data_IF_214181178121
#
_entry.id   IF_214181178121
#
_cell.length_a   1.000
_cell.length_b   1.000
_cell.length_c   1.000
_cell.angle_alpha   90.00
_cell.angle_beta   90.00
_cell.angle_gamma   90.00
#
_symmetry.space_group_name_H-M   'P 1'
#
loop_
_entity.id
_entity.type
_entity.pdbx_description
1 polymer ?
#
# COMPACT_ATOMS: atom_id res chain seq x y z
N UNK A 1 22.10 -19.06 3.70
CA UNK A 1 22.00 -18.15 3.15
C UNK A 1 22.61 -16.98 4.06
N UNK A 2 22.63 -15.32 3.32
CA UNK A 2 23.93 -14.61 3.89
C UNK A 2 23.44 -14.52 5.53
N UNK A 3 24.47 -14.48 6.31
CA UNK A 3 24.21 -14.13 7.32
C UNK A 3 25.15 -12.81 8.00
N UNK A 4 25.26 -11.95 7.25
CA UNK A 4 26.02 -10.37 7.76
C UNK A 4 25.01 -9.65 7.10
N UNK A 5 25.11 -8.16 7.77
CA UNK A 5 24.61 -7.08 6.94
C UNK A 5 25.34 -6.62 5.73
N UNK A 6 26.24 -7.07 5.54
CA UNK A 6 27.13 -6.35 4.33
C UNK A 6 26.71 -7.13 3.12
N UNK A 7 26.82 -8.96 3.73
CA UNK A 7 26.08 -9.89 2.93
C UNK A 7 25.31 -9.94 2.04
N UNK A 8 24.27 -9.07 2.70
CA UNK A 8 22.89 -8.47 1.92
C UNK A 8 23.30 -7.62 1.55
N UNK A 9 23.71 -6.33 1.61
CA UNK A 9 23.44 -5.18 0.68
C UNK A 9 24.29 -5.45 -0.16
N UNK A 10 25.77 -6.01 -0.66
CA UNK A 10 26.32 -6.81 -1.93
C UNK A 10 25.22 -7.12 -2.84
N UNK A 11 24.24 -8.30 -2.48
CA UNK A 11 23.12 -8.59 -3.38
C UNK A 11 22.56 -7.53 -4.06
N UNK A 12 21.79 -6.60 -3.01
CA UNK A 12 21.29 -5.52 -3.35
C UNK A 12 21.56 -4.83 -4.18
N UNK A 13 23.29 -4.07 -3.92
CA UNK A 13 23.98 -3.67 -4.94
C UNK A 13 24.10 -4.18 -6.53
N UNK A 14 24.64 -5.85 -6.05
CA UNK A 14 24.84 -6.46 -7.73
C UNK A 14 23.40 -6.19 -8.48
N UNK A 15 22.56 -6.87 -8.07
CA UNK A 15 21.12 -6.99 -8.51
C UNK A 15 19.87 -6.18 -8.25
N UNK A 16 20.11 -4.99 -7.77
CA UNK A 16 18.95 -4.02 -7.81
C UNK A 16 19.48 -2.96 -8.53
N UNK A 17 18.18 -2.31 -8.64
CA UNK A 17 18.59 -0.90 -9.74
C UNK A 17 18.76 0.03 -8.53
N UNK A 18 19.54 1.12 -9.37
CA UNK A 18 20.27 2.30 -7.82
C UNK A 18 19.37 3.16 -8.03
N UNK A 19 18.01 3.03 -7.30
CA UNK A 19 16.48 4.14 -7.23
C UNK A 19 16.94 4.73 -5.65
N UNK A 20 17.31 3.95 -4.83
CA UNK A 20 17.34 4.38 -3.55
C UNK A 20 18.97 4.80 -2.74
N UNK A 21 19.08 5.33 -1.59
CA UNK A 21 19.87 5.24 -0.83
C UNK A 21 19.76 4.67 0.35
N UNK A 22 19.31 3.70 0.75
CA UNK A 22 19.18 2.97 2.17
C UNK A 22 19.90 3.51 3.30
N UNK A 23 19.52 2.85 4.07
CA UNK A 23 20.46 3.05 5.63
C UNK A 23 20.86 1.56 5.69
N UNK A 24 22.00 1.19 6.02
CA UNK A 24 22.59 0.22 6.00
C UNK A 24 22.31 -0.98 7.58
N UNK A 25 20.65 -0.98 7.13
CA UNK A 25 20.05 -1.50 8.48
C UNK A 25 19.22 -2.77 7.64
N UNK A 26 20.01 -4.03 7.45
CA UNK A 26 19.24 -4.70 6.71
C UNK A 26 18.24 -5.64 7.97
N UNK A 27 16.71 -5.20 7.40
CA UNK A 27 15.60 -5.77 8.63
C UNK A 27 15.28 -6.94 8.15
N UNK A 28 15.17 -8.21 9.26
CA UNK A 28 14.51 -9.05 8.51
C UNK A 28 13.21 -9.44 9.64
N UNK A 29 12.71 -9.22 10.71
CA UNK A 29 11.29 -9.23 11.75
C UNK A 29 11.18 -7.92 12.06
N UNK A 30 9.71 -7.54 12.07
CA UNK A 30 9.01 -6.19 12.49
C UNK A 30 8.12 -6.99 13.78
N UNK A 31 7.77 -6.41 14.49
CA UNK A 31 6.13 -6.41 15.47
C UNK A 31 6.07 -5.42 16.47
N UNK A 32 4.69 -4.97 16.23
CA UNK A 32 4.13 -3.60 16.27
C UNK A 32 5.14 -2.55 15.81
N UNK A 33 5.91 -1.71 17.21
CA UNK A 33 6.59 -0.45 16.68
C UNK A 33 8.06 -1.06 16.40
N UNK A 34 8.32 -2.29 16.76
CA UNK A 34 9.85 -2.62 16.78
C UNK A 34 10.17 -3.60 15.76
N UNK A 35 11.51 -3.29 15.24
CA UNK A 35 12.02 -3.71 13.92
C UNK A 35 13.48 -4.87 14.35
N UNK A 36 13.83 -5.62 14.06
CA UNK A 36 15.28 -6.37 14.33
C UNK A 36 16.22 -6.60 13.00
N UNK A 37 17.63 -6.31 13.00
CA UNK A 37 18.32 -6.83 11.67
C UNK A 37 18.40 -8.04 11.44
N UNK A 38 19.13 -8.43 10.56
CA UNK A 38 19.89 -9.95 10.58
C UNK A 38 21.21 -10.16 11.59
N UNK A 39 21.03 -9.40 12.66
CA UNK A 39 22.07 -9.20 13.16
C UNK A 39 21.59 -9.59 14.73
N UNK A 40 20.13 -9.40 15.16
CA UNK A 40 19.71 -8.93 15.66
C UNK A 40 19.60 -8.19 16.91
N UNK A 41 20.06 -6.77 16.14
CA UNK A 41 19.59 -5.52 16.82
C UNK A 41 18.58 -5.41 16.98
N UNK A 42 17.91 -4.54 17.91
CA UNK A 42 16.48 -4.09 17.83
C UNK A 42 16.08 -3.04 18.17
N UNK A 43 15.50 -2.15 17.18
CA UNK A 43 14.93 -0.57 16.44
C UNK A 43 13.71 -0.36 16.70
N UNK A 44 13.57 0.86 17.56
CA UNK A 44 12.18 1.46 17.23
C UNK A 44 11.77 2.10 15.96
N UNK A 45 10.77 1.35 14.90
CA UNK A 45 10.61 2.11 13.81
C UNK A 45 10.04 3.65 13.78
N UNK A 46 10.61 4.89 13.75
CA UNK A 46 10.25 6.30 13.71
C UNK A 46 10.04 6.22 12.11
N UNK A 47 9.84 5.46 11.12
CA UNK A 47 9.35 6.12 9.77
C UNK A 47 8.21 5.85 9.41
N UNK A 48 7.56 4.07 10.76
CA UNK A 48 6.55 3.54 9.83
C UNK A 48 6.28 3.21 8.28
N UNK A 49 6.80 3.34 7.61
CA UNK A 49 7.04 3.40 6.30
C UNK A 49 6.03 4.25 5.70
N UNK A 50 6.04 5.61 6.11
CA UNK A 50 5.73 6.57 5.54
C UNK A 50 4.32 6.61 5.63
N UNK A 51 3.93 6.23 7.12
CA UNK A 51 2.46 5.85 7.71
C UNK A 51 1.59 4.49 6.89
N UNK A 52 2.58 3.50 6.49
CA UNK A 52 1.81 2.88 5.82
C UNK A 52 1.61 1.69 6.99
N UNK A 53 2.32 1.77 7.96
CA UNK A 53 2.37 0.64 8.89
C UNK A 53 2.00 1.37 10.50
N UNK A 54 1.06 2.02 10.28
CA UNK A 54 0.04 3.12 11.37
C UNK A 54 -0.26 2.22 12.62
N UNK A 55 -0.51 0.95 12.30
CA UNK A 55 -1.27 -0.01 12.74
C UNK A 55 0.03 -0.97 13.80
N UNK A 56 1.22 -0.71 13.22
CA UNK A 56 2.23 -1.63 13.82
C UNK A 56 2.42 -2.50 12.95
N UNK A 57 3.53 -3.46 12.73
CA UNK A 57 4.53 -4.06 12.15
C UNK A 57 3.65 -5.91 12.16
N UNK A 58 3.27 -6.58 11.82
CA UNK A 58 2.40 -7.63 11.44
C UNK A 58 1.76 -7.53 11.88
N UNK A 59 0.17 -6.93 12.43
CA UNK A 59 -0.66 -6.59 13.27
C UNK A 59 -1.88 -8.20 13.19
N UNK A 60 -1.77 -8.80 14.42
CA UNK A 60 -2.50 -9.78 14.50
C UNK A 60 -3.85 -9.92 13.54
N UNK A 61 -4.71 -8.86 13.67
CA UNK A 61 -5.67 -9.14 13.27
C UNK A 61 -5.49 -8.72 11.74
N UNK A 62 -4.89 -8.25 11.23
CA UNK A 62 -4.35 -7.78 9.72
C UNK A 62 -3.85 -8.98 9.06
N UNK A 63 -3.37 -9.92 9.77
CA UNK A 63 -2.66 -10.97 8.91
C UNK A 63 -3.12 -12.06 9.51
N UNK A 64 -4.17 -12.00 10.44
CA UNK A 64 -5.34 -13.08 10.21
C UNK A 64 -5.91 -12.70 9.13
N UNK A 65 -6.90 -12.35 9.04
CA UNK A 65 -7.50 -11.43 7.65
C UNK A 65 -7.27 -11.78 6.16
N UNK A 66 -6.05 -11.39 6.31
CA UNK A 66 -5.39 -12.03 4.53
C UNK A 66 -4.94 -13.51 4.46
N UNK A 67 -4.33 -13.98 5.63
CA UNK A 67 -4.42 -15.43 5.44
C UNK A 67 -6.20 -16.41 5.40
N UNK A 68 -6.75 -15.85 6.11
CA UNK A 68 -8.32 -16.63 6.04
C UNK A 68 -8.91 -16.38 4.53
N UNK A 69 -8.93 -15.33 4.10
CA UNK A 69 -9.33 -14.75 2.80
C UNK A 69 -8.28 -15.15 1.77
N UNK A 70 -6.68 -15.29 1.42
CA UNK A 70 -5.80 -15.80 0.63
C UNK A 70 -6.14 -17.35 0.53
N UNK A 71 -6.86 -18.03 1.97
CA UNK A 71 -7.71 -19.60 1.38
C UNK A 71 -8.24 -19.73 0.47
N UNK A 72 -9.04 -18.74 0.26
CA UNK A 72 -10.27 -18.82 0.18
C UNK A 72 -10.42 -18.36 -1.31
N UNK A 73 -9.93 -17.13 -1.92
CA UNK A 73 -10.00 -16.60 -3.41
C UNK A 73 -9.16 -15.23 -2.96
N UNK A 74 -8.32 -14.54 -4.43
CA UNK A 74 -7.39 -13.91 -4.36
C UNK A 74 -7.88 -12.44 -5.10
N UNK A 75 -7.84 -13.20 -6.35
CA UNK A 75 -8.08 -12.32 -7.59
C UNK A 75 -9.19 -12.74 -8.56
N UNK A 76 -10.05 -12.63 -9.26
CA UNK A 76 -11.01 -12.82 -10.26
C UNK A 76 -11.29 -11.44 -10.95
N UNK A 77 -10.09 -10.65 -11.53
CA UNK A 77 -10.44 -9.08 -12.08
C UNK A 77 -11.83 -8.47 -11.64
N UNK A 78 -11.96 -7.49 -12.17
CA UNK A 78 -12.95 -7.04 -12.29
C UNK A 78 -14.44 -7.38 -13.56
N UNK A 79 -13.91 -8.79 -14.15
CA UNK A 79 -14.83 -8.63 -15.19
C UNK A 79 -15.99 -9.83 -14.64
N UNK A 80 -15.66 -10.24 -13.00
CA UNK A 80 -16.23 -10.99 -12.15
C UNK A 80 -16.62 -10.33 -11.34
N UNK A 81 -18.09 -10.40 -10.23
CA UNK A 81 -18.11 -10.08 -8.75
C UNK A 81 -17.29 -10.92 -8.09
N UNK A 82 -17.40 -10.41 -6.86
CA UNK A 82 -16.79 -11.30 -5.65
C UNK A 82 -17.36 -10.91 -4.47
N UNK A 83 -17.66 -11.72 -3.55
CA UNK A 83 -18.09 -11.42 -2.29
C UNK A 83 -17.71 -10.19 -1.41
N UNK A 84 -16.35 -10.16 -1.53
CA UNK A 84 -15.69 -9.01 -0.55
C UNK A 84 -15.92 -7.83 -0.92
N UNK A 85 -16.00 -7.49 -2.39
CA UNK A 85 -15.50 -5.99 -2.67
C UNK A 85 -16.97 -5.16 -2.27
N UNK A 86 -18.01 -5.93 -2.33
CA UNK A 86 -19.46 -4.94 -2.16
C UNK A 86 -19.72 -4.72 -0.67
N UNK A 87 -19.67 -5.56 0.61
CA UNK A 87 -18.79 -5.06 1.57
C UNK A 87 -18.20 -4.20 2.50
N UNK A 88 -16.81 -3.99 1.43
CA UNK A 88 -15.89 -3.10 1.85
C UNK A 88 -16.46 -1.70 1.10
N UNK A 89 -17.41 -1.74 -0.23
CA UNK A 89 -17.54 -0.46 -0.85
C UNK A 89 -18.62 0.23 0.78
N UNK A 90 -19.33 -0.13 1.25
CA UNK A 90 -20.41 -0.13 1.84
C UNK A 90 -20.08 0.42 3.21
N UNK A 91 -18.55 -0.54 4.08
CA UNK A 91 -18.04 -0.02 5.52
C UNK A 91 -17.26 1.18 4.75
N UNK A 92 -16.76 1.45 4.13
CA UNK A 92 -16.02 2.41 3.51
C UNK A 92 -16.31 3.81 3.28
N UNK A 93 -17.43 3.55 2.37
CA UNK A 93 -18.38 4.91 2.08
C UNK A 93 -19.08 5.09 3.87
N UNK A 94 -19.80 4.68 4.56
CA UNK A 94 -19.96 4.85 5.94
C UNK A 94 -19.08 5.09 7.13
N UNK A 95 -17.83 4.44 6.65
CA UNK A 95 -16.72 5.32 7.70
C UNK A 95 -16.00 6.50 7.08
N UNK A 96 -16.20 7.10 6.19
CA UNK A 96 -15.69 8.46 5.12
C UNK A 96 -16.96 9.12 5.14
N UNK A 97 -17.82 9.04 5.13
CA UNK A 97 -19.14 9.30 4.87
C UNK A 97 -19.40 10.32 3.67
N UNK A 98 -18.44 9.13 2.03
CA UNK A 98 -18.64 9.15 1.08
C UNK A 98 -19.84 8.70 0.54
N UNK A 99 -20.15 8.89 -0.72
CA UNK A 99 -21.34 8.51 -1.71
C UNK A 99 -20.80 7.12 -2.54
N UNK A 100 -19.93 7.09 -2.72
CA UNK A 100 -19.30 5.91 -3.82
C UNK A 100 -17.82 5.63 -3.24
N UNK A 101 -16.85 4.63 -3.90
CA UNK A 101 -15.54 4.42 -3.70
C UNK A 101 -15.50 3.80 -4.93
N UNK A 102 -14.11 4.19 -5.66
CA UNK A 102 -12.86 3.42 -6.32
C UNK A 102 -11.61 3.18 -6.23
N UNK A 103 -11.76 1.91 -5.49
CA UNK A 103 -10.27 1.02 -4.94
C UNK A 103 -9.66 0.82 -6.08
N UNK A 104 -8.53 0.96 -5.65
CA UNK A 104 -6.73 1.40 -6.54
C UNK A 104 -5.99 1.08 -5.50
N UNK A 105 -4.29 0.79 -6.51
CA UNK A 105 -3.37 -0.40 -5.73
C UNK A 105 -2.33 1.25 -5.16
N UNK A 106 -2.50 2.00 -5.36
CA UNK A 106 -1.39 2.81 -5.28
C UNK A 106 -1.88 4.39 -5.02
N UNK A 107 -1.32 5.39 -4.39
CA UNK A 107 -1.61 6.89 -3.93
C UNK A 107 -1.46 7.32 -5.62
N UNK A 108 -0.09 6.94 -6.61
CA UNK A 108 -0.31 8.21 -7.55
C UNK A 108 -1.83 7.49 -8.34
N UNK A 109 -1.73 5.83 -8.05
CA UNK A 109 -3.37 5.60 -9.30
C UNK A 109 -4.47 6.21 -8.08
N UNK A 110 -4.37 6.77 -7.31
CA UNK A 110 -5.59 7.34 -6.65
C UNK A 110 -5.61 8.91 -7.27
N UNK A 111 -4.36 9.72 -6.87
CA UNK A 111 -4.31 10.75 -6.90
C UNK A 111 -4.53 10.84 -8.99
N UNK A 112 -4.28 10.22 -9.65
CA UNK A 112 -4.71 9.98 -11.46
C UNK A 112 -6.05 10.11 -11.33
N UNK A 113 -6.22 9.34 -10.98
CA UNK A 113 -8.15 8.84 -10.90
C UNK A 113 -8.57 10.09 -10.24
N UNK A 114 -8.86 10.44 -9.22
CA UNK A 114 -9.03 12.32 -8.90
C UNK A 114 -8.86 12.69 -10.08
N UNK A 115 -7.72 13.20 -10.10
CA UNK A 115 -7.50 14.37 -11.34
C UNK A 115 -8.53 14.11 -12.76
N UNK A 116 -8.40 12.61 -13.31
CA UNK A 116 -9.25 12.35 -14.28
C UNK A 116 -11.08 12.19 -13.91
N UNK A 117 -11.58 12.23 -12.73
CA UNK A 117 -13.02 11.98 -12.11
C UNK A 117 -13.21 13.58 -12.17
N UNK A 118 -12.63 14.64 -11.49
CA UNK A 118 -12.68 15.94 -11.54
C UNK A 118 -12.55 16.81 -12.94
N UNK A 119 -11.71 16.54 -14.00
CA UNK A 119 -11.34 16.77 -15.33
C UNK A 119 -12.82 16.54 -16.16
N UNK A 120 -13.37 15.22 -16.08
CA UNK A 120 -14.17 15.14 -16.57
C UNK A 120 -15.66 15.52 -16.03
N UNK A 121 -15.92 15.61 -14.66
CA UNK A 121 -16.57 16.41 -14.27
C UNK A 121 -16.81 17.73 -14.94
N UNK A 122 -15.51 18.52 -14.56
CA UNK A 122 -15.71 20.05 -15.00
C UNK A 122 -16.07 20.17 -16.99
N UNK A 123 -15.37 19.49 -17.45
CA UNK A 123 -16.27 19.84 -18.65
C UNK A 123 -17.48 18.91 -19.15
N UNK A 124 -18.30 17.76 -18.34
CA UNK A 124 -19.19 17.75 -18.58
C UNK A 124 -20.09 18.20 -17.92
N UNK A 125 -19.92 18.75 -16.44
CA UNK A 125 -21.19 19.29 -15.59
C UNK A 125 -21.12 20.59 -15.53
N UNK A 126 -19.94 21.12 -15.52
CA UNK A 126 -19.17 22.45 -15.50
C UNK A 126 -19.20 23.54 -16.74
N UNK A 127 -19.10 22.40 -17.73
CA UNK A 127 -19.15 23.21 -18.91
C UNK A 127 -17.72 23.88 -19.37
N UNK A 128 -17.03 23.61 -18.65
CA UNK A 128 -15.01 24.30 -18.82
C UNK A 128 -14.76 24.31 -20.23
N UNK A 129 -14.44 25.22 -20.87
CA UNK A 129 -13.83 24.76 -22.15
C UNK A 129 -12.47 24.14 -22.83
N UNK A 130 -12.69 23.29 -23.52
CA UNK A 130 -11.51 22.73 -23.87
C UNK A 130 -10.35 22.78 -23.64
N UNK A 131 -9.35 21.97 -22.85
CA UNK A 131 -7.83 22.53 -22.50
C UNK A 131 -7.89 23.70 -21.36
N UNK A 132 -9.01 23.23 -21.13
CA UNK A 132 -8.96 24.18 -19.82
C UNK A 132 -9.60 24.03 -18.23
N UNK A 133 -9.77 22.63 -18.54
CA UNK A 133 -9.74 22.00 -16.98
C UNK A 133 -8.45 21.38 -16.24
N UNK A 134 -7.34 22.10 -16.11
CA UNK A 134 -6.17 21.93 -15.39
C UNK A 134 -6.23 22.79 -14.11
#
# INVERSE_FOLDING_TARGET
MPTTTQSYIDLEDEYGAKNYKPLDAVLCRGQGVWVWDVEGNKYLDCLSSYSAVNQGHCHPRIQQALVEQAGKLTLVSRAFRNDQLGPFYKELCELTHSHTVLPMNSGAEAVESAIKAVRKWGYKIKKVPEGQAE
#
